data_IF_762298001562
#
_entry.id   IF_762298001562
#
_cell.length_a   1.000
_cell.length_b   1.000
_cell.length_c   1.000
_cell.angle_alpha   90.00
_cell.angle_beta   90.00
_cell.angle_gamma   90.00
#
_symmetry.space_group_name_H-M   'P 1'
#
loop_
_entity.id
_entity.type
_entity.pdbx_description
1 polymer ?
#
# COMPACT_ATOMS: atom_id res chain seq x y z
N UNK A 1 -0.14 -15.96 -23.16
CA UNK A 1 -0.54 -16.90 -21.90
C UNK A 1 -1.25 -15.20 -21.18
N UNK A 2 -2.59 -15.51 -21.19
CA UNK A 2 -3.53 -14.68 -19.95
C UNK A 2 -3.19 -14.98 -18.54
N UNK A 3 -2.14 -13.80 -17.91
CA UNK A 3 -2.23 -14.29 -16.56
C UNK A 3 -3.58 -14.11 -16.00
N UNK A 4 -3.86 -15.20 -15.50
CA UNK A 4 -4.95 -14.92 -14.87
C UNK A 4 -4.47 -14.70 -13.37
N UNK A 5 -5.07 -13.78 -12.49
CA UNK A 5 -5.49 -13.52 -10.93
C UNK A 5 -6.63 -14.77 -10.66
N UNK A 6 -6.43 -15.11 -9.59
CA UNK A 6 -7.47 -15.65 -8.86
C UNK A 6 -7.62 -14.92 -7.30
N UNK A 7 -8.57 -15.52 -6.47
CA UNK A 7 -9.10 -14.81 -5.52
C UNK A 7 -9.26 -16.19 -4.63
N UNK A 8 -8.35 -16.28 -3.01
CA UNK A 8 -8.50 -17.29 -2.43
C UNK A 8 -8.05 -16.50 -1.38
N UNK A 9 -8.77 -15.56 -0.65
CA UNK A 9 -8.72 -14.64 0.48
C UNK A 9 -7.35 -14.03 1.00
N UNK A 10 -6.97 -13.60 -0.59
CA UNK A 10 -6.08 -13.21 -1.20
C UNK A 10 -5.81 -12.92 -2.61
N UNK A 11 -5.12 -12.33 -3.49
CA UNK A 11 -4.90 -12.06 -4.73
C UNK A 11 -3.66 -13.19 -5.20
N UNK A 12 -3.75 -14.24 -6.17
CA UNK A 12 -2.19 -15.06 -6.33
C UNK A 12 -2.56 -15.02 -7.91
N UNK A 13 -1.30 -15.10 -8.59
CA UNK A 13 -0.91 -15.33 -10.44
C UNK A 13 -0.68 -16.74 -10.04
N UNK A 14 -2.00 -17.26 -11.51
CA UNK A 14 -1.60 -18.68 -11.68
C UNK A 14 -0.82 -18.94 -12.29
N UNK A 15 -0.22 -20.11 -11.89
CA UNK A 15 1.27 -20.65 -12.54
C UNK A 15 2.50 -20.05 -11.87
N UNK A 16 2.32 -18.91 -10.55
CA UNK A 16 3.43 -18.46 -9.59
C UNK A 16 3.26 -18.49 -8.58
N UNK A 17 4.36 -19.10 -7.45
CA UNK A 17 3.73 -19.51 -6.54
C UNK A 17 3.75 -17.55 -5.81
N UNK A 18 2.97 -16.28 -5.87
CA UNK A 18 3.02 -15.56 -5.24
C UNK A 18 1.87 -15.29 -5.49
N UNK A 19 1.72 -14.24 -3.52
CA UNK A 19 0.38 -14.02 -3.34
C UNK A 19 0.28 -12.74 -3.24
N UNK A 20 -0.42 -11.46 -3.52
CA UNK A 20 -0.45 -10.23 -2.95
C UNK A 20 -1.49 -9.86 -1.65
N UNK A 21 -1.15 -9.59 -0.95
CA UNK A 21 -1.35 -8.87 0.48
C UNK A 21 -2.67 -9.96 0.96
N UNK A 22 -2.51 -11.22 1.45
CA UNK A 22 -3.36 -12.50 1.39
C UNK A 22 -3.39 -12.18 2.48
N UNK A 23 -4.88 -12.67 3.38
CA UNK A 23 -5.12 -12.95 4.50
C UNK A 23 -5.04 -13.77 5.30
N UNK A 24 -4.43 -14.88 4.84
CA UNK A 24 -4.02 -16.33 5.35
C UNK A 24 -2.66 -15.97 5.00
N UNK A 25 -1.80 -16.90 5.92
CA UNK A 25 -0.36 -16.95 5.72
C UNK A 25 -0.05 -17.84 4.24
N UNK A 26 0.79 -17.63 3.86
CA UNK A 26 1.10 -18.24 2.52
C UNK A 26 2.98 -18.40 2.37
N UNK A 27 3.24 -19.11 1.49
CA UNK A 27 4.38 -19.32 1.29
C UNK A 27 5.38 -18.28 0.98
N UNK A 28 4.99 -17.48 -0.02
CA UNK A 28 5.66 -16.10 -0.82
C UNK A 28 4.29 -15.40 -1.14
N UNK A 29 4.44 -14.26 -0.03
CA UNK A 29 3.74 -13.28 -0.73
C UNK A 29 4.44 -11.73 -0.56
N UNK A 30 3.56 -10.71 -1.35
CA UNK A 30 4.11 -9.48 -1.35
C UNK A 30 3.05 -9.05 -0.10
N UNK A 31 4.04 -8.03 0.77
CA UNK A 31 3.09 -7.08 1.49
C UNK A 31 3.27 -5.66 1.11
N UNK A 32 1.89 -5.16 0.61
CA UNK A 32 2.27 -4.25 0.10
C UNK A 32 2.61 -2.74 0.92
N UNK A 33 1.67 -2.82 2.45
CA UNK A 33 2.06 -1.83 3.28
C UNK A 33 1.85 -2.30 4.31
N UNK A 34 1.82 -1.60 5.94
CA UNK A 34 1.69 -2.08 7.17
C UNK A 34 0.90 -2.12 7.85
N UNK A 35 -0.12 -1.51 6.84
CA UNK A 35 -1.84 -1.97 8.05
C UNK A 35 -2.18 -3.48 8.14
N UNK A 36 -2.63 -3.53 9.27
CA UNK A 36 -2.89 -5.01 9.92
C UNK A 36 -4.13 -5.43 9.31
N UNK A 37 -4.75 -5.27 7.96
CA UNK A 37 -5.58 -6.53 6.59
C UNK A 37 -4.54 -6.51 5.93
N UNK A 38 -3.22 -5.85 5.18
CA UNK A 38 -2.34 -6.60 4.11
C UNK A 38 -1.33 -6.97 5.38
N UNK A 39 -0.74 -6.53 6.42
CA UNK A 39 0.19 -7.21 6.97
C UNK A 39 -0.02 -9.06 7.56
N UNK A 40 0.83 -10.16 7.76
CA UNK A 40 0.57 -11.24 8.15
C UNK A 40 2.00 -11.71 8.31
N UNK A 41 1.91 -12.37 9.43
CA UNK A 41 3.28 -13.48 8.96
C UNK A 41 3.63 -14.60 8.43
N UNK A 42 3.66 -14.18 6.70
CA UNK A 42 4.21 -15.03 5.70
C UNK A 42 5.59 -15.55 6.44
N UNK A 43 5.45 -16.73 5.59
CA UNK A 43 7.06 -17.49 5.73
C UNK A 43 8.08 -16.51 4.75
N UNK A 44 7.35 -16.06 3.72
CA UNK A 44 8.62 -15.08 2.72
C UNK A 44 7.77 -14.25 2.35
N UNK A 45 7.94 -13.02 2.68
CA UNK A 45 7.22 -11.77 2.12
C UNK A 45 8.60 -10.77 1.56
N UNK A 46 7.96 -10.45 0.63
CA UNK A 46 8.68 -9.56 -0.53
C UNK A 46 8.18 -7.90 -0.14
N UNK A 47 8.83 -7.17 0.15
CA UNK A 47 8.13 -5.65 1.09
C UNK A 47 9.36 -4.81 0.92
N UNK A 48 9.31 -3.35 1.60
CA UNK A 48 10.37 -2.66 1.70
C UNK A 48 10.65 -2.97 3.61
N UNK A 49 11.49 -1.82 3.61
CA UNK A 49 12.14 -1.77 4.45
C UNK A 49 11.18 -1.14 6.02
N UNK A 50 10.73 -0.46 5.42
CA UNK A 50 9.70 0.62 6.08
C UNK A 50 8.55 -0.03 6.87
N UNK A 51 7.74 -0.95 5.86
CA UNK A 51 7.26 -1.89 5.86
C UNK A 51 7.21 -2.97 6.88
N UNK A 52 8.35 -3.54 6.84
CA UNK A 52 8.92 -4.29 7.70
C UNK A 52 9.00 -3.54 9.49
N UNK A 53 9.46 -2.51 9.66
CA UNK A 53 9.66 -1.98 10.47
C UNK A 53 8.28 -1.30 11.26
N UNK A 54 6.98 -1.00 10.21
CA UNK A 54 6.14 -0.63 11.10
C UNK A 54 5.09 -1.58 10.83
N UNK A 55 5.57 -3.14 10.53
CA UNK A 55 4.81 -3.97 10.95
C UNK A 55 4.43 -4.45 12.28
N UNK A 56 3.39 -4.80 12.91
CA UNK A 56 3.28 -4.93 14.57
C UNK A 56 3.73 -6.33 14.48
N UNK A 57 4.80 -6.69 15.47
CA UNK A 57 5.70 -7.70 15.96
C UNK A 57 4.98 -8.81 15.58
N UNK A 58 3.85 -9.13 16.12
CA UNK A 58 3.07 -10.50 15.56
C UNK A 58 2.63 -10.74 14.01
N UNK A 59 2.94 -9.62 13.39
CA UNK A 59 2.54 -9.71 11.94
C UNK A 59 3.86 -9.99 10.93
N UNK A 60 5.20 -9.19 11.59
CA UNK A 60 6.24 -9.77 10.59
C UNK A 60 6.44 -11.49 10.38
N UNK A 61 6.82 -10.88 9.10
CA UNK A 61 7.07 -12.52 8.29
C UNK A 61 7.99 -13.02 9.01
N UNK A 62 8.18 -14.56 8.58
CA UNK A 62 9.36 -14.94 9.10
C UNK A 62 10.78 -14.88 8.20
N UNK A 63 10.39 -14.55 7.38
CA UNK A 63 11.45 -14.29 6.42
C UNK A 63 10.96 -12.97 5.78
N UNK A 64 11.93 -12.15 5.41
CA UNK A 64 11.72 -11.30 4.81
C UNK A 64 12.97 -10.52 3.48
N UNK A 65 12.03 -10.55 2.25
CA UNK A 65 12.85 -9.76 1.24
C UNK A 65 13.05 -8.58 1.10
N UNK A 66 13.81 -7.63 1.64
CA UNK A 66 14.09 -6.34 1.48
C UNK A 66 14.27 -5.87 0.28
N UNK A 67 13.05 -5.00 -0.58
CA UNK A 67 13.50 -4.47 -1.67
C UNK A 67 13.10 -3.11 -1.97
N UNK A 68 13.37 -2.11 -2.44
CA UNK A 68 13.79 -0.94 -2.31
C UNK A 68 12.90 -0.07 -3.13
N UNK A 69 12.57 0.67 -3.13
CA UNK A 69 11.29 1.20 -4.14
C UNK A 69 12.22 1.49 -5.30
N UNK A 70 11.85 1.34 -6.52
CA UNK A 70 12.71 1.01 -7.93
C UNK A 70 13.09 0.43 -8.58
N UNK A 71 13.70 -0.59 -7.49
CA UNK A 71 14.26 -1.87 -7.92
C UNK A 71 13.53 -2.87 -8.19
N UNK A 72 14.54 -3.30 -9.01
CA UNK A 72 13.75 -4.74 -9.52
C UNK A 72 14.75 -5.87 -9.43
N UNK A 73 13.80 -7.10 -8.89
CA UNK A 73 14.46 -8.22 -8.23
C UNK A 73 14.19 -9.26 -8.94
N UNK A 74 14.57 -10.57 -9.43
CA UNK A 74 14.40 -11.70 -9.62
C UNK A 74 13.36 -12.93 -8.89
N UNK A 75 12.03 -13.21 -9.57
CA UNK A 75 11.71 -14.20 -8.96
C UNK A 75 11.38 -15.34 -9.63
N UNK A 76 11.89 -15.98 -9.23
CA UNK A 76 12.24 -17.25 -10.22
C UNK A 76 12.47 -17.11 -11.82
N UNK A 77 11.76 -17.24 -13.10
CA UNK A 77 11.88 -17.01 -14.06
C UNK A 77 11.07 -15.34 -14.51
N UNK A 78 10.11 -14.76 -13.42
CA UNK A 78 9.58 -13.56 -13.32
C UNK A 78 11.20 -12.59 -12.70
N UNK A 79 10.52 -11.04 -13.26
CA UNK A 79 11.27 -10.27 -12.25
C UNK A 79 9.80 -9.42 -11.79
N UNK A 80 10.26 -8.59 -10.92
CA UNK A 80 9.22 -7.50 -9.41
C UNK A 80 10.09 -6.66 -9.20
N UNK A 81 9.47 -5.17 -9.80
CA UNK A 81 9.82 -4.15 -9.42
C UNK A 81 8.66 -3.66 -8.30
N UNK A 82 9.50 -3.08 -7.37
CA UNK A 82 8.43 -1.92 -6.48
C UNK A 82 8.16 -0.39 -6.58
N UNK A 83 6.85 0.12 -6.69
CA UNK A 83 7.33 1.31 -7.39
C UNK A 83 6.22 2.12 -5.89
N UNK A 84 6.52 3.20 -5.02
CA UNK A 84 5.86 4.12 -4.40
C UNK A 84 4.30 4.07 -4.31
N UNK A 85 3.57 3.44 -3.59
CA UNK A 85 2.01 3.59 -3.98
C UNK A 85 1.45 4.79 -3.61
N UNK A 86 2.32 5.28 -2.53
CA UNK A 86 2.37 7.00 -1.64
C UNK A 86 0.86 7.06 -0.48
N UNK A 87 0.67 5.95 -0.56
CA UNK A 87 -0.25 5.49 0.91
C UNK A 87 -0.27 6.23 2.33
N UNK A 88 0.95 5.53 2.71
CA UNK A 88 1.76 5.74 3.55
C UNK A 88 3.29 5.25 3.62
N UNK A 89 4.31 6.00 4.31
CA UNK A 89 5.54 5.22 4.45
C UNK A 89 5.57 3.82 4.72
N UNK A 90 6.73 3.85 3.72
CA UNK A 90 7.15 2.37 2.57
C UNK A 90 6.25 1.48 1.73
N UNK A 91 5.21 1.77 1.63
CA UNK A 91 3.77 1.43 0.83
C UNK A 91 4.24 1.47 -0.51
N UNK A 92 3.91 0.46 -1.47
CA UNK A 92 4.38 -0.07 -2.61
C UNK A 92 3.12 -1.02 -3.53
N UNK A 93 3.41 -0.24 -4.73
CA UNK A 93 2.84 -1.15 -5.37
C UNK A 93 3.96 -1.77 -6.40
N UNK A 94 3.41 -3.36 -6.42
CA UNK A 94 4.45 -4.40 -7.30
C UNK A 94 4.03 -4.17 -8.98
N UNK A 95 5.16 -4.24 -9.52
CA UNK A 95 4.92 -4.26 -11.30
C UNK A 95 5.76 -5.91 -11.26
N UNK A 96 5.13 -6.69 -11.45
CA UNK A 96 5.44 -7.97 -12.49
C UNK A 96 5.45 -8.59 -13.22
N UNK A 97 7.01 -8.43 -14.25
CA UNK A 97 6.88 -9.33 -15.24
C UNK A 97 7.29 -10.50 -15.58
N UNK A 98 6.57 -10.83 -16.40
CA UNK A 98 7.14 -12.58 -17.14
C UNK A 98 6.30 -12.54 -18.34
N UNK A 99 7.37 -13.16 -19.43
CA UNK A 99 7.36 -13.43 -20.67
C UNK A 99 6.79 -12.33 -21.61
N UNK A 100 7.17 -11.24 -21.60
CA UNK A 100 6.92 -10.13 -22.40
C UNK A 100 5.55 -9.63 -21.47
N UNK A 101 4.50 -9.99 -20.60
CA UNK A 101 3.48 -9.51 -19.95
C UNK A 101 3.83 -8.51 -18.42
N UNK A 102 3.33 -7.54 -18.63
CA UNK A 102 3.41 -6.72 -16.86
C UNK A 102 1.91 -6.82 -16.67
N UNK A 103 1.89 -7.58 -15.35
CA UNK A 103 0.77 -7.15 -14.10
C UNK A 103 1.35 -6.27 -13.23
N UNK A 104 0.34 -4.98 -12.66
CA UNK A 104 0.35 -4.35 -11.94
C UNK A 104 -0.57 -4.53 -10.81
N UNK A 105 0.06 -4.65 -9.43
CA UNK A 105 -0.76 -4.58 -8.08
C UNK A 105 -0.50 -3.76 -7.45
N UNK A 106 -1.99 -2.55 -7.12
CA UNK A 106 -0.80 -1.27 -6.65
C UNK A 106 -1.18 -1.31 -4.90
N UNK A 107 -1.45 -2.38 -4.21
CA UNK A 107 -1.86 -2.14 -3.02
C UNK A 107 -3.50 -1.08 -2.19
N UNK A 108 -2.71 -0.53 -1.69
CA UNK A 108 -3.62 0.90 -1.08
C UNK A 108 -2.85 2.04 -1.68
N UNK A 109 -3.56 2.77 -2.78
CA UNK A 109 -3.27 3.70 -3.65
C UNK A 109 -3.66 5.12 -3.04
N UNK A 110 -2.22 6.46 -3.16
CA UNK A 110 -2.83 7.67 -2.97
C UNK A 110 -1.88 8.39 -4.24
N UNK A 111 -2.86 8.84 -5.25
CA UNK A 111 -2.59 9.06 -6.44
C UNK A 111 -1.93 10.74 -6.01
N UNK A 112 -2.55 11.56 -5.47
CA UNK A 112 -2.29 12.93 -5.12
C UNK A 112 -1.74 12.87 -3.87
N UNK A 113 -0.81 13.21 -3.60
CA UNK A 113 -0.10 13.31 -2.53
C UNK A 113 0.07 14.44 -1.56
N UNK A 114 -0.27 15.84 -2.35
CA UNK A 114 -0.50 17.46 -1.76
C UNK A 114 0.98 17.61 -1.05
N UNK A 115 0.68 18.73 -0.70
CA UNK A 115 2.11 19.79 0.10
C UNK A 115 3.30 19.63 -0.57
N UNK A 116 2.84 20.08 -2.07
CA UNK A 116 4.32 20.44 -2.93
C UNK A 116 4.96 18.51 -3.26
N UNK A 117 5.00 17.61 -2.56
CA UNK A 117 5.10 16.11 -3.37
C UNK A 117 4.75 15.64 -4.95
N UNK A 118 5.35 14.63 -5.68
CA UNK A 118 4.93 14.32 -6.98
C UNK A 118 4.03 13.52 -6.42
N UNK A 119 3.07 13.88 -7.27
CA UNK A 119 2.40 12.86 -7.51
C UNK A 119 2.64 11.30 -7.85
N UNK A 120 1.68 10.36 -7.18
CA UNK A 120 2.43 8.65 -7.34
C UNK A 120 2.39 8.33 -8.73
N UNK A 121 3.51 7.87 -9.20
CA UNK A 121 3.90 7.09 -10.80
C UNK A 121 3.34 6.00 -11.05
N UNK A 122 2.38 5.81 -11.65
CA UNK A 122 1.58 4.52 -11.69
C UNK A 122 2.18 3.90 -13.76
N UNK A 123 3.16 2.34 -12.98
CA UNK A 123 3.68 1.88 -14.06
C UNK A 123 2.48 1.58 -15.32
N UNK A 124 3.03 1.40 -16.37
CA UNK A 124 2.02 0.82 -17.83
C UNK A 124 2.46 -0.69 -17.17
N UNK A 125 1.09 -1.37 -17.49
CA UNK A 125 0.50 -2.41 -17.41
C UNK A 125 -0.12 -2.74 -18.28
N UNK A 126 -0.36 -4.55 -18.72
CA UNK A 126 -1.54 -4.85 -19.71
C UNK A 126 -2.36 -5.68 -18.57
N UNK A 127 -2.47 -5.70 -17.55
CA UNK A 127 -2.79 -6.41 -16.24
C UNK A 127 -2.90 -5.62 -15.29
N UNK A 128 -4.17 -4.96 -14.55
CA UNK A 128 -3.95 -4.33 -13.40
C UNK A 128 -4.75 -4.44 -12.56
N UNK A 129 -4.25 -4.83 -11.37
CA UNK A 129 -4.95 -5.04 -10.22
C UNK A 129 -5.19 -3.76 -9.28
N UNK A 130 -6.36 -3.29 -9.33
CA UNK A 130 -6.81 -1.81 -8.61
C UNK A 130 -7.44 -1.91 -7.25
N UNK A 131 -7.18 -1.21 -6.23
CA UNK A 131 -7.90 -1.29 -5.08
C UNK A 131 -9.72 -0.19 -5.64
N UNK A 132 -10.32 -0.23 -5.22
CA UNK A 132 -11.81 0.51 -4.75
C UNK A 132 -12.23 0.71 -3.92
N UNK A 133 -11.25 0.89 -2.70
CA UNK A 133 -12.31 1.43 -1.51
C UNK A 133 -13.17 2.62 -1.18
N UNK A 134 -12.84 3.47 -2.05
CA UNK A 134 -13.82 4.27 -2.26
C UNK A 134 -13.98 4.64 -3.96
N UNK A 135 -14.14 3.47 -4.74
CA UNK A 135 -14.54 3.71 -6.03
C UNK A 135 -16.17 3.74 -6.31
N UNK A 136 -16.95 3.92 -5.22
CA UNK A 136 -17.89 4.46 -5.44
C UNK A 136 -18.21 5.83 -5.57
N UNK A 137 -19.74 6.40 -6.43
CA UNK A 137 -19.93 7.98 -6.62
C UNK A 137 -20.05 8.28 -5.33
N UNK A 138 -20.45 8.01 -4.48
CA UNK A 138 -21.09 8.65 -2.68
C UNK A 138 -19.61 8.99 -2.35
N UNK A 139 -18.92 8.63 -2.39
CA UNK A 139 -17.57 8.98 -1.87
C UNK A 139 -16.76 9.98 -3.03
N UNK A 140 -16.94 11.58 -2.17
CA UNK A 140 -17.05 12.78 -2.88
C UNK A 140 -15.95 13.36 -1.47
N UNK A 141 -15.25 13.61 -1.48
CA UNK A 141 -14.16 14.17 -0.61
C UNK A 141 -13.94 15.45 -0.99
N UNK A 142 -13.88 16.31 0.08
CA UNK A 142 -13.54 18.00 0.15
C UNK A 142 -12.58 18.69 -0.38
N UNK A 143 -11.75 19.18 -0.98
CA UNK A 143 -10.42 20.07 -1.25
C UNK A 143 -10.03 19.68 -0.06
N UNK A 144 -8.21 19.47 -0.08
CA UNK A 144 -7.65 19.03 0.80
C UNK A 144 -7.25 20.33 1.92
N UNK A 145 -7.28 21.69 0.78
CA UNK A 145 -6.59 22.53 1.78
C UNK A 145 -8.23 23.21 2.52
N UNK A 146 -9.09 22.93 1.96
CA UNK A 146 -10.57 23.49 3.14
C UNK A 146 -10.54 22.45 4.38
N UNK A 147 -10.16 21.38 4.11
CA UNK A 147 -9.97 20.12 5.04
C UNK A 147 -8.86 20.89 6.20
N UNK A 148 -7.72 21.28 5.63
CA UNK A 148 -6.67 22.08 6.67
C UNK A 148 -6.94 23.18 7.39
N UNK A 149 -7.87 23.95 6.38
CA UNK A 149 -8.36 25.26 7.18
C UNK A 149 -8.75 25.28 7.95
N UNK A 150 -10.43 24.45 8.45
CA UNK A 150 -11.03 24.04 9.22
C UNK A 150 -10.66 23.19 10.18
N UNK A 151 -9.34 21.95 9.62
CA UNK A 151 -9.19 21.27 11.38
C UNK A 151 -8.06 22.85 12.02
N UNK A 152 -7.38 23.49 11.65
CA UNK A 152 -6.87 25.05 12.03
C UNK A 152 -7.88 25.64 12.59
N UNK A 153 -9.03 25.95 12.18
CA UNK A 153 -9.73 26.64 12.51
C UNK A 153 -10.41 25.82 13.74
N UNK A 154 -10.85 24.86 14.06
CA UNK A 154 -11.10 23.85 14.72
C UNK A 154 -10.55 24.15 16.47
N UNK A 155 -9.15 23.94 15.72
CA UNK A 155 -8.28 23.70 16.83
C UNK A 155 -8.01 25.14 17.57
N UNK A 156 -7.88 26.25 16.71
CA UNK A 156 -7.64 27.62 17.45
C UNK A 156 -9.16 27.46 18.67
N UNK A 157 -10.26 27.67 17.99
CA UNK A 157 -11.52 28.04 18.68
C UNK A 157 -11.55 27.03 20.02
N UNK A 158 -10.97 25.78 19.90
CA UNK A 158 -10.77 25.32 21.04
C UNK A 158 -9.88 25.66 22.14
N UNK A 159 -8.85 26.06 21.84
CA UNK A 159 -7.47 26.89 22.41
C UNK A 159 -8.35 28.02 22.87
N UNK A 160 -8.93 28.88 21.91
CA UNK A 160 -9.32 30.06 22.40
C UNK A 160 -10.36 29.94 24.17
N UNK A 161 -11.08 28.71 24.14
CA UNK A 161 -11.74 28.51 24.73
C UNK A 161 -11.72 27.58 25.75
N UNK A 162 -9.89 27.56 25.95
CA UNK A 162 -9.58 27.25 26.77
C UNK A 162 -9.71 25.25 27.14
N UNK A 163 -10.15 24.80 26.15
CA UNK A 163 -10.43 23.45 25.74
C UNK A 163 -9.19 22.76 25.00
N UNK A 164 -8.37 21.54 25.47
CA UNK A 164 -8.17 20.85 24.30
C UNK A 164 -8.69 20.38 23.07
N UNK A 165 -7.95 20.30 22.21
CA UNK A 165 -8.27 20.49 20.88
C UNK A 165 -8.30 17.95 20.73
N UNK A 166 -9.18 17.64 20.44
CA UNK A 166 -8.97 15.48 20.83
C UNK A 166 -9.30 15.09 18.95
N UNK A 167 -8.10 14.81 18.03
CA UNK A 167 -8.32 14.63 17.23
C UNK A 167 -8.02 12.83 16.97
N UNK A 168 -9.49 12.43 16.58
CA UNK A 168 -8.73 10.80 16.26
C UNK A 168 -8.75 10.42 15.36
N UNK A 169 -7.73 9.57 14.87
CA UNK A 169 -7.35 8.81 13.46
C UNK A 169 -6.54 7.76 13.95
N UNK A 170 -6.76 7.17 12.53
CA UNK A 170 -5.45 6.44 12.04
C UNK A 170 -3.92 6.23 12.79
N UNK A 171 -3.44 5.60 13.76
CA UNK A 171 -2.01 5.95 14.34
C UNK A 171 -0.81 5.72 12.39
N UNK A 172 -0.80 4.75 12.08
CA UNK A 172 -0.10 4.32 11.21
C UNK A 172 -0.59 5.47 9.59
N UNK A 173 0.16 5.85 9.15
CA UNK A 173 -0.02 7.04 7.64
C UNK A 173 -0.43 8.23 8.10
N UNK A 174 -1.54 8.23 9.26
CA UNK A 174 -2.34 10.19 9.18
C UNK A 174 -1.46 10.47 10.50
N UNK A 175 -1.53 9.48 11.57
CA UNK A 175 -0.90 10.42 13.00
C UNK A 175 0.98 10.23 12.81
N UNK A 176 1.63 9.45 12.47
CA UNK A 176 2.57 9.15 12.14
C UNK A 176 2.86 9.00 10.60
N UNK A 177 3.73 9.99 10.51
CA UNK A 177 4.73 9.85 9.01
C UNK A 177 5.95 9.55 8.77
#
# INVERSE_FOLDING_TARGET
MTHHVTWDRGISLVGHDLWFDPQTIREVAFVSHAHSDHARRHRHALLTSETLELSPGPRKPRGARLVGLGQTVPLGDARVTLYDAGHMLGSAQVLFEHRGVRLLYTGDIKLRRGWGRPDTAVPKAEVLVLESTYGKPHFRFPDPDSVVETLALFCRRALDANVVPVLLTHALGKARR
#
